data_IF_586316737795
#
_entry.id   IF_586316737795
#
_cell.length_a   1.000
_cell.length_b   1.000
_cell.length_c   1.000
_cell.angle_alpha   90.00
_cell.angle_beta   90.00
_cell.angle_gamma   90.00
#
_symmetry.space_group_name_H-M   'P 1'
#
loop_
_entity.id
_entity.type
_entity.pdbx_description
1 polymer ?
#
# COMPACT_ATOMS: atom_id res chain seq x y z
N UNK A 1 6.51 60.51 33.27
CA UNK A 1 7.38 60.21 32.07
C UNK A 1 8.33 59.47 32.71
N UNK A 2 8.23 57.75 32.31
CA UNK A 2 9.55 57.31 32.89
C UNK A 2 9.16 55.89 31.53
N UNK A 3 10.62 56.27 30.55
CA UNK A 3 10.37 54.85 29.68
C UNK A 3 10.55 53.64 30.18
N UNK A 4 10.02 52.41 30.33
CA UNK A 4 11.15 51.11 30.25
C UNK A 4 10.40 50.63 29.06
N UNK A 5 11.22 50.52 28.08
CA UNK A 5 11.69 49.09 26.71
C UNK A 5 11.53 47.92 27.70
N UNK A 6 11.05 47.01 27.94
CA UNK A 6 11.20 45.00 28.07
C UNK A 6 11.31 44.80 26.53
N UNK A 7 12.75 44.41 26.25
CA UNK A 7 12.98 43.52 25.31
C UNK A 7 13.52 42.51 26.11
N UNK A 8 12.76 41.13 26.47
CA UNK A 8 13.21 40.05 26.34
C UNK A 8 13.78 39.05 25.57
N UNK A 9 14.95 38.78 24.67
CA UNK A 9 15.30 38.09 24.05
C UNK A 9 15.97 36.69 24.65
N UNK A 10 15.65 35.05 23.84
CA UNK A 10 16.16 33.79 24.31
C UNK A 10 15.79 32.85 25.02
N UNK A 11 15.25 32.39 23.98
CA UNK A 11 15.70 30.85 24.48
C UNK A 11 15.61 29.60 22.90
N UNK A 12 16.54 29.53 22.87
CA UNK A 12 16.63 28.76 21.12
C UNK A 12 16.55 27.38 22.17
N UNK A 13 15.56 25.86 21.30
CA UNK A 13 16.40 24.84 21.07
C UNK A 13 16.61 24.06 22.53
N UNK A 14 15.73 23.08 22.75
CA UNK A 14 15.37 21.73 22.89
C UNK A 14 15.60 21.23 21.54
N UNK A 15 17.13 21.31 20.82
CA UNK A 15 17.07 20.09 20.12
C UNK A 15 17.36 19.10 20.14
N UNK A 16 16.59 18.20 21.48
CA UNK A 16 16.29 16.62 21.26
C UNK A 16 16.77 16.27 19.90
N UNK A 17 17.93 15.87 19.53
CA UNK A 17 18.84 15.30 18.70
C UNK A 17 17.99 13.73 18.49
N UNK A 18 16.58 13.70 18.33
CA UNK A 18 16.55 12.63 17.43
C UNK A 18 16.75 12.81 16.34
N UNK A 19 17.45 12.02 15.97
CA UNK A 19 18.07 11.63 14.84
C UNK A 19 16.79 11.03 13.82
N UNK A 20 16.45 12.25 13.44
CA UNK A 20 15.01 11.85 12.01
C UNK A 20 15.18 10.50 11.26
N UNK A 21 14.92 9.37 11.51
CA UNK A 21 14.97 8.59 10.78
C UNK A 21 15.19 8.96 8.97
N UNK A 22 16.11 8.51 8.29
CA UNK A 22 15.41 9.30 6.61
C UNK A 22 14.59 8.44 6.10
N UNK A 23 13.97 8.98 4.90
CA UNK A 23 12.52 8.17 4.38
C UNK A 23 13.45 6.69 4.29
N UNK A 24 15.01 6.42 3.49
CA UNK A 24 15.18 5.80 2.67
C UNK A 24 15.14 4.46 4.29
N UNK A 25 15.55 4.87 5.58
CA UNK A 25 15.89 3.65 6.50
C UNK A 25 14.26 3.49 7.18
N UNK A 26 13.20 4.35 6.79
CA UNK A 26 11.92 4.18 7.37
C UNK A 26 11.71 3.22 6.35
N UNK A 27 11.92 3.12 4.90
CA UNK A 27 11.57 2.17 3.63
C UNK A 27 12.25 1.23 4.13
N UNK A 28 13.32 1.02 4.37
CA UNK A 28 14.26 -0.85 4.40
C UNK A 28 13.55 -1.33 5.79
N UNK A 29 13.13 -0.34 6.91
CA UNK A 29 12.40 -1.26 8.09
C UNK A 29 10.87 -1.98 7.89
N UNK A 30 10.72 -1.06 7.07
CA UNK A 30 8.92 -1.55 6.30
C UNK A 30 9.14 -2.82 5.29
N UNK A 31 10.08 -2.39 4.59
CA UNK A 31 10.47 -4.22 3.53
C UNK A 31 10.68 -4.92 4.31
N UNK A 32 11.66 -4.75 5.62
CA UNK A 32 12.00 -5.99 6.10
C UNK A 32 10.71 -6.82 6.48
N UNK A 33 10.08 -5.73 7.72
CA UNK A 33 9.24 -6.38 8.10
C UNK A 33 7.59 -7.36 7.06
N UNK A 34 7.45 -6.53 5.91
CA UNK A 34 6.60 -7.32 5.23
C UNK A 34 7.43 -8.61 4.74
N UNK A 35 8.82 -8.35 3.92
CA UNK A 35 9.68 -9.88 3.82
C UNK A 35 9.31 -10.93 4.88
N UNK A 36 9.40 -10.78 6.47
CA UNK A 36 9.84 -11.14 7.55
C UNK A 36 8.30 -12.12 6.96
N UNK A 37 7.10 -11.09 7.10
CA UNK A 37 5.57 -11.62 7.17
C UNK A 37 5.72 -12.50 5.94
N UNK A 38 6.26 -12.51 4.67
CA UNK A 38 5.84 -13.41 3.21
C UNK A 38 6.72 -14.56 3.57
N UNK A 39 7.54 -14.62 4.52
CA UNK A 39 8.21 -15.69 5.17
C UNK A 39 7.91 -17.08 6.28
N UNK A 40 6.87 -16.04 7.26
CA UNK A 40 6.36 -16.75 7.85
C UNK A 40 4.64 -17.17 7.02
N UNK A 41 4.25 -16.94 5.87
CA UNK A 41 3.35 -17.82 5.14
C UNK A 41 3.98 -18.84 4.47
N UNK A 42 5.10 -18.75 3.96
CA UNK A 42 5.90 -19.68 3.35
C UNK A 42 5.93 -20.87 4.36
N UNK A 43 6.42 -20.85 5.66
CA UNK A 43 6.33 -21.67 6.20
C UNK A 43 5.31 -22.47 6.54
N UNK A 44 4.11 -21.42 6.73
CA UNK A 44 2.69 -22.19 6.70
C UNK A 44 2.11 -23.04 5.92
N UNK A 45 2.62 -22.81 4.72
CA UNK A 45 1.91 -23.85 2.94
C UNK A 45 3.42 -25.21 3.81
N UNK A 46 4.57 -25.06 4.34
CA UNK A 46 5.26 -26.28 4.19
C UNK A 46 4.72 -27.14 5.22
N UNK A 47 4.62 -26.57 6.65
CA UNK A 47 4.66 -27.26 7.71
C UNK A 47 3.05 -27.31 8.09
N UNK A 48 3.01 -26.98 7.62
CA UNK A 48 1.06 -26.78 8.16
C UNK A 48 0.79 -26.62 9.51
N UNK A 49 1.81 -26.31 10.68
CA UNK A 49 1.86 -26.35 12.13
C UNK A 49 0.86 -25.00 12.75
N UNK A 50 1.16 -24.22 11.90
CA UNK A 50 0.28 -23.26 12.29
C UNK A 50 -1.42 -22.90 11.42
N UNK A 51 -1.79 -23.11 12.47
CA UNK A 51 -3.17 -23.05 11.61
C UNK A 51 -3.81 -21.18 11.28
N UNK A 52 -4.77 -21.86 10.51
CA UNK A 52 -5.28 -20.14 9.74
C UNK A 52 -5.72 -19.44 10.46
N UNK A 53 -6.19 -19.26 11.38
CA UNK A 53 -6.35 -18.25 12.23
C UNK A 53 -5.14 -17.38 13.14
N UNK A 54 -4.38 -18.29 13.38
CA UNK A 54 -3.01 -18.09 13.64
C UNK A 54 -2.44 -16.97 12.73
N UNK A 55 -2.23 -17.41 11.83
CA UNK A 55 -1.62 -17.25 10.42
C UNK A 55 -2.37 -15.75 9.76
N UNK A 56 -3.62 -15.94 10.12
CA UNK A 56 -4.14 -14.27 9.77
C UNK A 56 -3.89 -13.05 10.67
N UNK A 57 -4.09 -13.64 12.07
CA UNK A 57 -3.58 -12.73 12.97
C UNK A 57 -2.30 -12.10 13.02
N UNK A 58 -1.22 -12.85 13.07
CA UNK A 58 0.11 -13.06 12.86
C UNK A 58 0.12 -11.59 11.58
N UNK A 59 -0.31 -12.14 10.38
CA UNK A 59 -0.18 -11.80 8.88
C UNK A 59 -0.62 -9.94 9.96
N UNK A 60 -1.88 -9.69 9.97
CA UNK A 60 -2.82 -8.59 10.41
C UNK A 60 -1.69 -7.52 11.39
N UNK A 61 -0.80 -8.10 12.01
CA UNK A 61 0.03 -7.67 13.18
C UNK A 61 0.93 -7.04 12.57
N UNK A 62 2.00 -8.01 11.78
CA UNK A 62 3.30 -7.50 11.15
C UNK A 62 2.98 -6.49 10.33
N UNK A 63 1.55 -6.66 9.02
CA UNK A 63 1.38 -5.75 7.96
C UNK A 63 1.14 -4.41 8.78
N UNK A 64 0.48 -4.02 10.19
CA UNK A 64 0.14 -2.53 10.95
C UNK A 64 1.54 -2.00 11.42
N UNK A 65 2.61 -3.08 11.59
CA UNK A 65 3.96 -2.60 12.33
C UNK A 65 4.64 -1.75 10.79
N UNK A 66 4.53 -2.48 9.96
CA UNK A 66 4.86 -2.18 8.74
C UNK A 66 4.19 -0.34 8.04
N UNK A 67 3.36 -0.72 8.01
CA UNK A 67 2.46 0.65 7.45
C UNK A 67 2.97 1.67 8.81
N UNK A 68 3.15 1.95 9.65
CA UNK A 68 3.58 2.68 10.90
C UNK A 68 4.40 3.27 9.96
N UNK A 69 5.68 2.99 9.58
CA UNK A 69 6.79 3.33 9.00
C UNK A 69 6.63 3.90 7.64
N UNK A 70 5.56 3.45 6.39
CA UNK A 70 5.28 3.73 5.63
C UNK A 70 4.26 5.11 6.11
N UNK A 71 3.25 5.35 6.72
CA UNK A 71 2.62 6.52 7.26
C UNK A 71 3.72 7.27 7.41
N UNK A 72 4.54 7.23 8.05
CA UNK A 72 6.02 8.23 8.45
C UNK A 72 6.43 8.91 7.36
N UNK A 73 7.09 7.99 6.37
CA UNK A 73 7.59 8.10 4.88
C UNK A 73 6.33 9.18 4.49
N UNK A 74 5.09 9.12 4.28
CA UNK A 74 3.96 9.81 3.69
C UNK A 74 3.94 11.24 4.49
N UNK A 75 3.77 10.86 6.01
CA UNK A 75 3.84 12.02 6.31
C UNK A 75 4.77 13.37 6.34
N UNK A 76 5.98 12.72 6.71
CA UNK A 76 7.24 13.74 6.97
C UNK A 76 8.26 13.89 5.28
N UNK A 77 7.86 12.98 4.70
CA UNK A 77 8.81 13.20 3.48
C UNK A 77 7.78 13.26 1.92
N UNK A 78 6.98 13.93 1.82
CA UNK A 78 5.80 13.80 0.79
C UNK A 78 6.82 14.58 -0.77
N UNK A 79 7.85 14.25 -0.70
CA UNK A 79 8.49 14.89 -2.10
C UNK A 79 9.82 13.97 -2.44
N UNK A 80 9.86 12.78 -1.22
CA UNK A 80 10.29 11.58 -1.30
C UNK A 80 10.31 10.84 -2.70
N UNK A 81 11.24 10.43 -3.41
CA UNK A 81 11.30 9.62 -4.28
C UNK A 81 10.41 8.25 -3.91
N UNK A 82 10.35 7.73 -3.24
CA UNK A 82 9.82 6.93 -2.25
C UNK A 82 8.32 7.02 -1.87
N UNK A 83 8.24 7.91 -2.20
CA UNK A 83 6.38 8.43 -1.82
C UNK A 83 5.41 7.61 -2.25
N UNK A 84 5.75 7.67 -3.97
CA UNK A 84 4.17 6.83 -4.95
C UNK A 84 4.59 5.17 -4.35
N UNK A 85 6.06 5.03 -4.06
CA UNK A 85 6.24 3.45 -3.72
C UNK A 85 5.36 3.19 -2.02
N UNK A 86 5.50 4.19 -1.02
CA UNK A 86 4.99 4.10 0.08
C UNK A 86 3.45 4.12 -0.08
N UNK A 87 2.88 4.78 -1.10
CA UNK A 87 1.84 5.02 -1.15
C UNK A 87 1.16 3.66 -1.43
N UNK A 88 1.12 2.94 -2.93
CA UNK A 88 1.43 1.66 -3.42
C UNK A 88 1.27 0.72 -1.89
N UNK A 89 2.47 0.45 -1.60
CA UNK A 89 2.20 -0.46 -0.29
C UNK A 89 1.16 -0.43 0.43
N UNK A 90 1.19 0.93 1.05
CA UNK A 90 -0.08 1.10 1.97
C UNK A 90 -1.41 0.94 1.33
N UNK A 91 -1.49 0.88 -0.17
CA UNK A 91 -2.88 0.85 -0.54
C UNK A 91 -3.30 -0.55 -0.51
N UNK A 92 -2.19 -1.64 -0.89
CA UNK A 92 -1.89 -2.98 -1.03
C UNK A 92 -2.57 -3.39 0.49
N UNK A 93 -1.15 -2.98 1.77
CA UNK A 93 -1.30 -4.09 2.58
C UNK A 93 -2.67 -3.48 3.74
N UNK A 94 -3.25 -2.00 3.35
CA UNK A 94 -4.40 -1.94 4.08
C UNK A 94 -6.08 -2.54 3.18
N UNK A 95 -6.05 -3.11 1.78
CA UNK A 95 -6.55 -3.88 1.44
C UNK A 95 -6.44 -5.27 1.91
N UNK A 96 -5.30 -5.65 1.98
CA UNK A 96 -5.14 -6.83 2.28
C UNK A 96 -5.37 -7.17 4.07
N UNK A 97 -5.78 -6.42 4.84
CA UNK A 97 -6.30 -6.36 6.32
C UNK A 97 -7.37 -5.86 6.07
N UNK A 98 -8.24 -5.57 5.24
CA UNK A 98 -9.56 -5.54 5.05
C UNK A 98 -10.17 -3.99 4.92
N UNK A 99 -8.63 -3.57 4.83
CA UNK A 99 -9.32 -1.24 5.42
C UNK A 99 -9.37 -1.07 4.19
N UNK A 100 -10.81 -1.21 3.42
CA UNK A 100 -11.33 -0.66 2.00
C UNK A 100 -10.97 0.14 2.02
N UNK A 101 -11.66 1.23 2.71
CA UNK A 101 -11.83 2.77 2.71
C UNK A 101 -10.32 3.38 2.73
N UNK A 102 -9.07 3.10 3.51
CA UNK A 102 -7.99 3.58 3.53
C UNK A 102 -7.13 3.24 2.16
N UNK A 103 -7.36 2.00 2.00
CA UNK A 103 -6.85 1.33 0.72
C UNK A 103 -7.58 2.10 -0.50
N UNK A 104 -8.50 2.28 -0.53
CA UNK A 104 -9.35 3.47 -1.59
C UNK A 104 -8.76 4.81 -2.00
N UNK A 105 -8.66 5.14 -0.68
CA UNK A 105 -8.30 6.42 -0.65
C UNK A 105 -6.35 6.66 -1.25
N UNK A 106 -5.59 5.89 -0.26
CA UNK A 106 -4.42 5.28 -0.55
C UNK A 106 -4.40 5.37 -2.26
N UNK A 107 -4.72 4.22 -3.05
CA UNK A 107 -4.63 4.42 -4.63
C UNK A 107 -5.49 5.34 -5.22
N UNK A 108 -6.62 6.34 -5.26
CA UNK A 108 -7.03 6.98 -5.98
C UNK A 108 -5.73 8.46 -5.55
N UNK A 109 -5.27 8.17 -4.41
CA UNK A 109 -4.63 9.63 -4.44
C UNK A 109 -2.99 9.17 -5.40
N UNK A 110 -2.74 8.23 -5.16
CA UNK A 110 -1.75 7.81 -6.15
C UNK A 110 -1.42 7.84 -7.75
N UNK A 111 -3.21 7.30 -7.82
CA UNK A 111 -3.67 7.90 -9.47
C UNK A 111 -3.79 9.04 -9.83
N UNK A 112 -3.80 9.90 -8.69
CA UNK A 112 -4.19 11.54 -9.13
C UNK A 112 -2.32 11.92 -9.65
N UNK A 113 -1.57 11.14 -9.05
CA UNK A 113 -0.16 12.05 -9.34
C UNK A 113 0.18 11.47 -11.21
N UNK A 114 0.85 13.17 -11.47
CA UNK A 114 0.66 13.28 -12.81
C UNK A 114 2.01 12.13 -13.25
N UNK A 115 2.62 12.08 -12.93
CA UNK A 115 4.41 11.16 -13.57
C UNK A 115 4.29 9.99 -12.67
N UNK A 116 3.11 8.91 -12.95
CA UNK A 116 2.85 7.83 -11.96
C UNK A 116 3.31 6.39 -13.20
N UNK A 117 4.48 5.34 -12.90
CA UNK A 117 4.61 4.46 -14.00
C UNK A 117 3.20 3.70 -13.94
N UNK A 118 3.29 2.98 -15.45
CA UNK A 118 1.87 2.32 -15.79
C UNK A 118 1.85 1.12 -14.86
N UNK A 119 2.71 0.44 -14.79
CA UNK A 119 2.89 -0.42 -13.40
C UNK A 119 2.27 -0.03 -12.23
N UNK A 120 2.39 0.64 -11.77
CA UNK A 120 1.71 1.22 -10.49
C UNK A 120 -0.15 2.02 -10.83
N UNK A 121 -0.27 2.41 -11.65
CA UNK A 121 -1.27 2.71 -12.44
C UNK A 121 -2.11 1.06 -12.53
N UNK A 122 -1.83 0.29 -13.15
CA UNK A 122 -2.40 -1.00 -13.29
C UNK A 122 -2.40 -1.78 -11.98
N UNK A 123 -1.40 -2.02 -10.68
CA UNK A 123 -1.76 -2.06 -9.57
C UNK A 123 -2.66 -1.42 -9.00
N UNK A 124 -3.13 -0.16 -8.80
CA UNK A 124 -3.99 0.52 -8.46
C UNK A 124 -5.42 0.59 -8.93
N UNK A 125 -5.55 -0.03 -10.27
CA UNK A 125 -6.65 -0.54 -10.92
C UNK A 125 -7.06 -1.52 -10.68
N UNK A 126 -5.88 -2.73 -10.24
CA UNK A 126 -6.49 -3.61 -9.37
C UNK A 126 -7.03 -4.12 -8.42
N UNK A 127 -6.82 -3.01 -7.92
CA UNK A 127 -6.74 -2.83 -5.94
C UNK A 127 -8.14 -2.20 -6.12
N UNK A 128 -8.46 -1.45 -6.66
CA UNK A 128 -9.44 -0.71 -6.93
C UNK A 128 -10.88 -1.68 -7.52
N UNK A 129 -10.56 -2.76 -7.81
CA UNK A 129 -11.41 -3.62 -9.19
C UNK A 129 -11.63 -4.80 -7.91
N UNK A 130 -10.86 -4.94 -7.48
CA UNK A 130 -11.21 -5.82 -5.92
C UNK A 130 -11.97 -5.43 -5.32
N UNK A 131 -11.46 -4.08 -4.83
CA UNK A 131 -12.60 -3.41 -3.76
C UNK A 131 -14.00 -3.41 -4.41
N UNK A 132 -14.23 -3.20 -5.45
CA UNK A 132 -15.78 -2.87 -6.61
C UNK A 132 -16.41 -4.14 -6.33
N UNK A 133 -15.62 -5.22 -6.63
CA UNK A 133 -15.93 -6.25 -6.85
C UNK A 133 -17.24 -7.05 -5.40
N UNK A 134 -15.71 -6.53 -4.32
CA UNK A 134 -16.53 -7.44 -3.06
C UNK A 134 -17.34 -5.85 -2.39
N UNK A 135 -18.06 -5.17 -2.68
CA UNK A 135 -18.93 -4.18 -2.41
C UNK A 135 -20.05 -4.50 -3.69
N UNK A 136 -19.33 -5.32 -4.36
CA UNK A 136 -20.84 -5.25 -5.71
C UNK A 136 -21.07 -4.84 -6.50
N UNK A 137 -20.34 -4.00 -6.79
CA UNK A 137 -20.18 -3.26 -8.00
C UNK A 137 -19.55 -3.46 -9.47
N UNK A 138 -19.93 -4.55 -9.87
CA UNK A 138 -19.38 -5.45 -11.07
C UNK A 138 -19.13 -4.59 -12.22
N UNK A 139 -20.31 -3.59 -12.27
CA UNK A 139 -19.88 -2.61 -13.90
C UNK A 139 -19.02 -1.36 -13.14
N UNK A 140 -18.36 -0.94 -12.26
CA UNK A 140 -17.37 -0.35 -11.86
C UNK A 140 -15.88 -1.22 -11.60
N UNK A 141 -16.18 -2.07 -11.19
CA UNK A 141 -15.37 -3.29 -11.41
C UNK A 141 -14.54 -3.48 -13.04
N UNK A 142 -15.61 -3.35 -13.63
CA UNK A 142 -15.25 -4.27 -15.11
C UNK A 142 -14.55 -2.56 -15.89
N UNK A 143 -14.93 -1.31 -15.38
CA UNK A 143 -14.30 -0.01 -15.76
C UNK A 143 -12.57 -0.39 -15.26
N UNK A 144 -12.35 -0.21 -14.01
CA UNK A 144 -11.02 -0.40 -13.28
C UNK A 144 -10.14 -1.83 -14.12
N UNK A 145 -10.52 -2.83 -14.56
CA UNK A 145 -10.24 -4.07 -14.51
C UNK A 145 -10.06 -3.38 -16.69
N UNK A 146 -10.54 -2.66 -17.63
CA UNK A 146 -10.33 -1.82 -18.33
C UNK A 146 -9.06 -1.27 -18.31
N UNK A 147 -9.21 -0.49 -16.97
CA UNK A 147 -7.89 0.58 -17.27
C UNK A 147 -7.13 0.29 -16.65
N UNK A 148 -7.01 -1.15 -16.10
CA UNK A 148 -5.07 -1.86 -15.53
C UNK A 148 -5.06 -2.41 -17.08
N UNK A 149 -5.82 -2.74 -18.37
CA UNK A 149 -5.36 -3.32 -18.97
C UNK A 149 -4.85 -2.63 -20.17
N UNK A 150 -5.00 -1.33 -20.15
CA UNK A 150 -4.58 0.25 -21.23
C UNK A 150 -3.60 0.81 -20.18
N UNK A 151 -3.02 -0.10 -19.09
CA UNK A 151 -1.73 0.20 -18.31
C UNK A 151 -0.97 -0.75 -17.87
N UNK A 152 -0.56 -1.53 -19.04
CA UNK A 152 0.19 -3.03 -18.64
C UNK A 152 1.46 -3.10 -17.99
N UNK A 153 1.86 -3.81 -17.13
CA UNK A 153 3.10 -3.90 -16.54
C UNK A 153 4.19 -3.86 -17.44
N UNK A 154 5.22 -3.40 -17.35
CA UNK A 154 6.44 -4.47 -17.65
C UNK A 154 6.33 -6.19 -17.30
N UNK A 155 6.69 -7.28 -17.90
CA UNK A 155 6.86 -8.70 -17.14
C UNK A 155 8.08 -8.96 -17.07
N UNK A 156 9.23 -9.22 -16.47
CA UNK A 156 9.93 -10.01 -17.04
C UNK A 156 10.35 -11.53 -17.36
N UNK A 157 9.46 -11.98 -17.07
CA UNK A 157 8.87 -13.55 -17.94
C UNK A 157 8.05 -13.59 -18.71
N UNK A 158 7.46 -14.80 -19.49
CA UNK A 158 6.57 -15.34 -19.72
C UNK A 158 5.35 -15.50 -18.37
N UNK A 159 5.79 -16.40 -17.48
CA UNK A 159 5.10 -16.71 -16.36
C UNK A 159 4.42 -15.31 -15.53
N UNK A 160 5.09 -14.70 -15.39
CA UNK A 160 4.26 -13.35 -14.53
C UNK A 160 3.09 -12.82 -15.72
N UNK A 161 3.43 -12.78 -16.96
CA UNK A 161 2.43 -11.90 -17.53
C UNK A 161 1.01 -13.38 -17.62
N UNK A 162 1.74 -14.21 -17.91
CA UNK A 162 0.26 -15.14 -17.62
C UNK A 162 -0.60 -15.67 -16.21
N UNK A 163 -0.05 -15.36 -15.33
CA UNK A 163 -0.47 -15.11 -14.38
C UNK A 163 -1.57 -14.26 -13.83
N UNK A 164 -0.81 -13.22 -14.45
CA UNK A 164 -1.71 -12.14 -14.17
C UNK A 164 -2.77 -11.42 -15.24
N UNK A 165 -2.24 -12.52 -16.71
CA UNK A 165 -4.15 -12.13 -17.49
C UNK A 165 -4.93 -13.15 -16.70
N UNK A 166 -4.57 -14.17 -16.04
CA UNK A 166 -5.48 -15.31 -15.90
C UNK A 166 -5.87 -14.61 -14.48
N UNK A 167 -5.50 -13.74 -13.78
CA UNK A 167 -6.05 -13.13 -12.31
C UNK A 167 -6.95 -12.01 -13.67
N UNK A 168 -6.83 -11.04 -14.48
CA UNK A 168 -7.88 -10.38 -14.65
C UNK A 168 -8.93 -11.00 -14.82
N UNK A 169 -8.99 -12.39 -16.08
CA UNK A 169 -10.08 -13.10 -16.46
C UNK A 169 -10.87 -13.94 -15.66
N UNK A 170 -10.37 -14.27 -14.32
CA UNK A 170 -10.95 -14.85 -13.20
C UNK A 170 -11.62 -13.94 -12.63
N UNK A 171 -11.26 -12.33 -12.18
CA UNK A 171 -11.90 -11.19 -12.14
C UNK A 171 -13.36 -10.74 -12.46
N UNK A 172 -12.80 -10.84 -14.06
CA UNK A 172 -14.25 -10.54 -14.99
C UNK A 172 -15.20 -11.87 -14.80
N UNK A 173 -14.92 -12.78 -14.57
CA UNK A 173 -15.89 -13.85 -14.29
C UNK A 173 -16.93 -13.53 -13.35
N UNK A 174 -16.31 -13.76 -11.71
CA UNK A 174 -16.92 -12.70 -10.78
C UNK A 174 -17.51 -11.24 -11.02
N UNK A 175 -17.25 -10.87 -12.25
CA UNK A 175 -18.13 -9.97 -12.57
C UNK A 175 -19.49 -10.07 -13.67
N UNK A 176 -19.14 -10.97 -14.42
CA UNK A 176 -20.15 -11.41 -15.53
C UNK A 176 -21.10 -12.27 -14.45
N UNK A 177 -20.63 -13.00 -13.89
CA UNK A 177 -21.50 -14.08 -12.67
C UNK A 177 -22.49 -13.22 -11.80
N UNK A 178 -22.28 -12.06 -11.72
CA UNK A 178 -22.76 -11.24 -10.17
C UNK A 178 -22.18 -12.13 -9.31
N UNK A 179 -21.25 -12.54 -8.97
CA UNK A 179 -20.20 -13.42 -7.60
C UNK A 179 -21.02 -14.67 -7.53
N UNK A 180 -22.10 -15.09 -8.16
CA UNK A 180 -22.11 -16.79 -8.15
C UNK A 180 -21.23 -17.27 -8.24
N UNK A 181 -21.11 -18.16 -7.30
CA UNK A 181 -19.92 -19.66 -7.44
C UNK A 181 -21.06 -20.78 -7.59
#
# INVERSE_FOLDING_TARGET
>A
MKTSFIVFLFLLTTLSGHSQNSDKELWDKANLILETNGEIYYDYFNSKEIDKKTLDTLNKKWTLKALIFIDQILKEYPNSELYNNALLIKAENELAINNKAVSKAAFNELLSRSNLKRGMKYNSYIGLAWIAIDEQNFKLANEYLTLAENNPKNYSCGTEYYGDKERLNNMRKICISGGRK
#
